data_IF_517040944526
#
_entry.id   IF_517040944526
#
_cell.length_a   1.000
_cell.length_b   1.000
_cell.length_c   1.000
_cell.angle_alpha   90.00
_cell.angle_beta   90.00
_cell.angle_gamma   90.00
#
_symmetry.space_group_name_H-M   'P 1'
#
loop_
_entity.id
_entity.type
_entity.pdbx_description
1 polymer ?
#
# COMPACT_ATOMS: atom_id res chain seq x y z
N UNK A 1 -8.33 -3.95 -9.66
CA UNK A 1 -7.37 -2.84 -8.89
C UNK A 1 -7.38 -1.99 -10.01
N UNK A 2 -7.50 -1.17 -9.75
CA UNK A 2 -7.40 0.81 -10.29
C UNK A 2 -6.40 1.40 -9.15
N UNK A 3 -4.73 2.02 -10.08
CA UNK A 3 -4.15 2.85 -9.32
C UNK A 3 -3.94 4.62 -9.88
N UNK A 4 -4.56 4.46 -10.70
CA UNK A 4 -4.65 6.18 -11.23
C UNK A 4 -3.81 5.53 -12.79
N UNK A 5 -4.10 6.65 -13.17
CA UNK A 5 -3.28 6.54 -15.07
C UNK A 5 -2.41 5.94 -15.32
N UNK A 6 -0.97 6.27 -14.68
CA UNK A 6 0.09 6.17 -14.12
C UNK A 6 0.67 4.87 -14.06
N UNK A 7 -0.03 3.95 -13.63
CA UNK A 7 0.25 2.87 -12.62
C UNK A 7 -0.51 1.75 -13.41
N UNK A 8 0.50 1.34 -14.68
CA UNK A 8 -0.57 -0.47 -14.74
C UNK A 8 -0.35 -1.43 -13.83
N UNK A 9 -1.62 -2.51 -14.09
CA UNK A 9 -2.47 -2.89 -13.01
C UNK A 9 -2.22 -4.08 -13.76
N UNK A 10 -1.85 -5.38 -13.40
CA UNK A 10 -2.14 -6.84 -14.09
C UNK A 10 -2.55 -7.62 -12.79
N UNK A 11 -4.19 -7.92 -13.13
CA UNK A 11 -5.07 -8.95 -11.99
C UNK A 11 -4.32 -10.57 -12.40
N UNK A 12 -4.17 -10.99 -11.14
CA UNK A 12 -4.10 -12.54 -11.36
C UNK A 12 -5.61 -13.12 -10.78
N UNK A 13 -6.13 -14.08 -11.96
CA UNK A 13 -6.90 -14.98 -11.44
C UNK A 13 -8.44 -14.05 -10.86
N UNK A 14 -8.96 -14.52 -10.30
CA UNK A 14 -10.41 -14.04 -9.67
C UNK A 14 -10.17 -13.56 -8.09
N UNK A 15 -9.62 -13.84 -7.42
CA UNK A 15 -9.12 -13.78 -6.09
C UNK A 15 -9.06 -12.03 -5.58
N UNK A 16 -8.66 -11.48 -6.34
CA UNK A 16 -8.46 -9.69 -6.31
C UNK A 16 -6.96 -9.87 -5.72
N UNK A 17 -5.95 -10.76 -6.17
CA UNK A 17 -4.65 -10.40 -6.51
C UNK A 17 -4.16 -9.76 -7.63
N UNK A 18 -3.26 -8.88 -7.91
CA UNK A 18 -2.24 -7.92 -8.75
C UNK A 18 -1.32 -7.40 -8.02
N UNK A 19 -0.98 -7.51 -9.64
CA UNK A 19 0.56 -6.81 -9.61
C UNK A 19 0.63 -5.06 -10.26
N UNK A 20 1.52 -3.84 -9.84
CA UNK A 20 1.10 -2.66 -10.13
C UNK A 20 2.71 -2.80 -10.35
N UNK A 21 2.74 -1.64 -11.61
CA UNK A 21 4.39 -1.32 -12.20
C UNK A 21 4.39 0.23 -11.82
N UNK A 22 4.95 0.58 -10.89
CA UNK A 22 5.28 2.08 -10.33
C UNK A 22 6.23 2.86 -10.96
N UNK A 23 6.22 4.31 -11.35
CA UNK A 23 7.73 4.90 -12.13
C UNK A 23 7.15 4.27 -13.63
N UNK A 24 8.49 4.64 -14.57
CA UNK A 24 8.45 4.61 -15.64
C UNK A 24 7.48 5.59 -16.45
N UNK A 25 6.71 6.91 -16.37
CA UNK A 25 6.08 7.10 -17.06
C UNK A 25 7.06 7.90 -18.07
N UNK A 26 5.95 8.11 -19.54
CA UNK A 26 6.72 8.47 -20.57
C UNK A 26 7.55 9.82 -20.33
N UNK A 27 8.91 9.89 -20.90
CA UNK A 27 10.01 10.05 -20.41
C UNK A 27 10.70 10.60 -18.99
N UNK A 28 10.51 9.70 -18.39
CA UNK A 28 11.12 9.30 -17.12
C UNK A 28 12.44 8.57 -17.20
N UNK A 29 13.57 9.19 -16.68
CA UNK A 29 15.06 8.44 -16.92
C UNK A 29 14.56 6.86 -16.05
N UNK A 30 15.24 5.96 -16.73
CA UNK A 30 14.81 4.68 -16.72
C UNK A 30 15.60 4.48 -14.99
N UNK A 31 14.62 3.40 -14.17
CA UNK A 31 15.14 3.01 -12.94
C UNK A 31 15.47 1.58 -13.04
N UNK A 32 16.09 0.92 -12.40
CA UNK A 32 16.59 -0.13 -11.67
C UNK A 32 15.27 -0.65 -11.33
N UNK A 33 14.92 -2.05 -11.96
CA UNK A 33 13.99 -2.57 -11.66
C UNK A 33 14.48 -3.34 -10.19
N UNK A 34 13.11 -3.35 -9.41
CA UNK A 34 12.99 -3.83 -7.59
C UNK A 34 11.49 -4.22 -7.71
N UNK A 35 11.56 -4.60 -6.15
CA UNK A 35 10.18 -4.88 -5.48
C UNK A 35 10.01 -3.56 -4.86
N UNK A 36 8.82 -3.16 -4.86
CA UNK A 36 8.33 -1.46 -4.17
C UNK A 36 8.54 -1.91 -2.77
N UNK A 37 6.95 -2.96 -2.68
CA UNK A 37 6.43 -3.41 -1.37
C UNK A 37 5.55 -4.35 -2.04
N UNK A 38 5.20 -5.40 -0.91
CA UNK A 38 4.45 -6.57 -1.31
C UNK A 38 2.95 -5.98 -0.35
N UNK A 39 1.46 -6.81 -0.61
CA UNK A 39 0.47 -6.14 -0.10
C UNK A 39 -0.13 -8.23 0.94
N UNK A 40 -0.53 -7.97 1.69
CA UNK A 40 -0.77 -8.80 2.26
C UNK A 40 -1.87 -8.24 3.10
N UNK A 41 -3.16 -9.14 3.31
CA UNK A 41 -4.44 -8.64 3.06
C UNK A 41 -4.95 -9.95 5.17
N UNK A 42 -5.61 -9.11 5.70
CA UNK A 42 -5.79 -9.89 6.99
C UNK A 42 -7.40 -9.63 7.41
N UNK A 43 -8.42 -10.43 7.99
CA UNK A 43 -9.60 -10.05 8.52
C UNK A 43 -9.79 -9.30 9.49
N UNK A 44 -11.03 -8.45 9.85
CA UNK A 44 -11.01 -7.65 11.06
C UNK A 44 -9.85 -6.43 10.72
N UNK A 45 -9.83 -5.68 9.14
CA UNK A 45 -8.56 -4.68 9.63
C UNK A 45 -8.82 -3.65 10.27
N UNK A 46 -7.99 -3.06 11.44
CA UNK A 46 -8.30 -2.19 11.55
C UNK A 46 -7.14 -1.24 11.83
N UNK A 47 -6.98 -0.13 11.02
CA UNK A 47 -5.67 0.65 11.09
C UNK A 47 -4.84 0.51 12.65
N UNK A 48 -5.81 1.14 13.47
CA UNK A 48 -5.51 1.70 14.92
C UNK A 48 -4.92 0.24 15.86
N UNK A 49 -5.64 -0.75 15.67
CA UNK A 49 -5.54 -1.22 15.97
C UNK A 49 -3.85 -2.89 15.52
N UNK A 50 -3.88 -2.58 14.40
CA UNK A 50 -2.59 -3.25 13.46
C UNK A 50 -1.53 -1.67 14.67
N UNK A 51 -1.74 -0.96 14.12
CA UNK A 51 -0.18 -0.07 14.72
C UNK A 51 -0.07 -0.29 16.38
N UNK A 52 -0.78 -0.54 17.02
CA UNK A 52 -0.88 -1.11 18.85
C UNK A 52 0.15 -1.88 18.90
N UNK A 53 -0.31 -2.88 17.83
CA UNK A 53 0.63 -4.04 18.23
C UNK A 53 1.66 -4.06 17.24
N UNK A 54 2.20 -3.34 15.98
CA UNK A 54 3.40 -3.37 15.45
C UNK A 54 4.11 -2.71 16.99
N UNK A 55 3.84 -1.36 16.95
CA UNK A 55 4.46 -0.89 17.98
C UNK A 55 4.95 -1.20 19.43
N UNK A 56 3.80 -2.45 19.39
CA UNK A 56 4.28 -3.91 20.97
C UNK A 56 5.44 -4.27 20.64
N UNK A 57 5.71 -4.71 19.31
CA UNK A 57 7.41 -5.27 18.65
C UNK A 57 8.05 -4.14 17.98
N UNK A 58 8.40 -3.14 18.50
CA UNK A 58 8.99 -2.54 18.74
C UNK A 58 9.12 -1.72 17.48
N UNK A 59 8.08 -1.90 16.24
CA UNK A 59 7.91 -0.76 15.17
C UNK A 59 7.93 0.38 15.24
N UNK A 60 8.40 1.90 14.87
CA UNK A 60 7.94 2.95 15.31
C UNK A 60 7.43 3.86 14.25
N UNK A 61 6.37 4.88 14.76
CA UNK A 61 6.39 5.73 13.64
C UNK A 61 7.04 6.31 13.04
N UNK A 62 6.89 6.01 11.61
CA UNK A 62 7.87 6.63 10.78
C UNK A 62 8.12 8.37 11.09
N UNK A 63 7.15 9.19 11.88
CA UNK A 63 7.37 10.19 11.99
C UNK A 63 7.18 11.60 10.92
N UNK A 64 7.88 12.38 10.29
CA UNK A 64 7.53 13.23 9.33
C UNK A 64 8.78 13.27 7.97
N UNK A 65 9.02 11.58 8.12
CA UNK A 65 10.43 11.07 7.08
C UNK A 65 9.69 11.15 5.86
N UNK A 66 10.15 11.52 4.56
CA UNK A 66 10.36 11.55 3.47
C UNK A 66 10.97 10.50 2.90
N UNK A 67 10.18 10.38 1.30
CA UNK A 67 11.33 9.30 0.82
C UNK A 67 11.00 7.82 1.10
N UNK A 68 12.46 7.22 1.02
CA UNK A 68 11.98 5.54 1.62
C UNK A 68 12.20 5.79 2.94
N UNK A 69 11.09 5.02 3.32
CA UNK A 69 11.31 4.32 5.09
C UNK A 69 12.54 3.87 5.30
N UNK A 70 12.85 4.28 6.63
CA UNK A 70 13.81 3.79 7.26
C UNK A 70 13.17 1.84 7.71
N UNK A 71 14.42 1.21 8.39
CA UNK A 71 14.04 -0.12 9.30
C UNK A 71 13.01 -0.11 10.26
N UNK A 72 11.84 -1.28 10.34
CA UNK A 72 11.33 -1.03 11.48
C UNK A 72 10.35 0.24 11.72
N UNK A 73 9.85 0.50 10.48
CA UNK A 73 8.70 1.86 10.70
C UNK A 73 7.82 1.35 10.20
N UNK A 74 6.61 2.02 10.87
CA UNK A 74 4.80 2.01 10.37
C UNK A 74 4.22 3.67 10.22
N UNK A 75 3.71 3.49 8.89
CA UNK A 75 2.74 4.98 8.37
C UNK A 75 1.49 4.71 7.93
N UNK A 76 0.31 5.52 7.76
CA UNK A 76 -0.59 5.18 7.29
C UNK A 76 0.17 6.77 6.00
N UNK A 77 -0.92 5.52 4.63
CA UNK A 77 -0.69 6.42 3.20
C UNK A 77 -1.97 6.49 2.76
N UNK A 78 -2.53 7.75 2.61
CA UNK A 78 -3.91 8.14 1.87
C UNK A 78 -4.24 8.00 0.58
N UNK A 79 -4.65 7.02 0.41
CA UNK A 79 -4.54 6.86 -1.58
C UNK A 79 -5.85 7.72 -1.88
N UNK A 80 -5.99 8.59 -2.27
CA UNK A 80 -6.75 9.40 -3.16
C UNK A 80 -7.39 9.14 -3.66
N UNK A 81 -8.72 9.93 -4.21
CA UNK A 81 -9.36 9.37 -5.50
C UNK A 81 -8.57 9.26 -6.56
N UNK A 82 -7.15 10.74 -7.30
CA UNK A 82 -6.97 10.60 -8.20
C UNK A 82 -5.82 9.25 -8.46
N UNK A 83 -5.92 8.63 -7.66
CA UNK A 83 -4.82 7.49 -7.52
C UNK A 83 -6.27 5.87 -7.22
N UNK A 84 -7.25 6.14 -7.67
CA UNK A 84 -8.30 5.09 -7.44
C UNK A 84 -8.75 4.54 -5.86
N UNK A 85 -8.78 5.56 -4.96
CA UNK A 85 -8.92 5.33 -3.39
C UNK A 85 -10.32 5.71 -3.51
N UNK A 86 -10.77 6.00 -2.24
CA UNK A 86 -12.29 6.37 -2.08
C UNK A 86 -11.81 8.28 -1.99
N UNK A 87 -13.23 9.06 -1.76
CA UNK A 87 -13.41 10.20 -1.91
C UNK A 87 -12.22 11.08 -0.70
N UNK A 88 -12.37 10.47 0.72
CA UNK A 88 -11.74 10.86 1.36
C UNK A 88 -10.34 10.10 1.54
N UNK A 89 -10.68 9.26 0.61
CA UNK A 89 -8.87 8.73 0.52
C UNK A 89 -9.17 7.31 1.44
N UNK A 90 -8.76 6.00 0.76
CA UNK A 90 -8.26 4.75 1.43
C UNK A 90 -6.79 5.07 2.21
N UNK A 91 -7.07 4.85 3.55
CA UNK A 91 -6.28 4.08 4.46
C UNK A 91 -5.69 3.52 3.74
N UNK A 92 -4.24 3.14 3.92
CA UNK A 92 -3.06 1.93 3.26
C UNK A 92 -2.04 1.98 4.48
N UNK A 93 -1.94 1.28 5.41
CA UNK A 93 -1.61 0.71 6.31
C UNK A 93 -0.22 0.13 5.91
N UNK A 94 1.36 0.51 5.84
CA UNK A 94 2.58 0.35 5.20
C UNK A 94 3.17 -0.19 7.04
N UNK A 95 4.29 -1.30 6.78
CA UNK A 95 5.72 -1.02 7.66
C UNK A 95 6.85 -1.55 7.30
N UNK A 96 7.48 -1.40 7.50
CA UNK A 96 9.24 -1.67 7.24
C UNK A 96 9.58 -3.21 7.79
N UNK A 97 10.12 -4.37 7.65
CA UNK A 97 10.92 -5.50 8.28
C UNK A 97 12.26 -4.53 8.64
N UNK A 98 13.22 -5.84 9.30
CA UNK A 98 14.72 -5.26 9.81
C UNK A 98 15.41 -5.28 8.96
N UNK A 99 15.03 -6.01 7.55
CA UNK A 99 15.76 -5.49 6.43
C UNK A 99 15.01 -4.26 4.85
N UNK A 100 14.09 -3.69 5.67
CA UNK A 100 13.81 -2.55 5.02
C UNK A 100 12.72 -2.77 3.42
N UNK A 101 12.29 -4.00 3.78
CA UNK A 101 11.02 -4.48 2.90
C UNK A 101 9.76 -3.82 3.36
N UNK A 102 9.06 -2.74 2.71
CA UNK A 102 8.01 -2.40 2.92
C UNK A 102 7.04 -3.33 2.75
N UNK A 103 5.65 -3.71 3.86
CA UNK A 103 4.70 -4.72 3.60
C UNK A 103 3.86 -3.60 3.47
N UNK A 104 2.44 -3.76 2.64
CA UNK A 104 1.50 -3.41 2.86
C UNK A 104 0.01 -4.12 3.61
N UNK A 105 -0.23 -3.88 4.39
CA UNK A 105 -1.99 -4.32 5.05
C UNK A 105 -3.02 -4.16 4.63
N UNK A 106 -3.75 -4.91 4.48
CA UNK A 106 -5.12 -4.03 4.06
C UNK A 106 -6.21 -5.52 4.84
N UNK A 107 -7.41 -4.89 4.45
CA UNK A 107 -8.66 -5.59 4.70
C UNK A 107 -8.91 -7.42 3.27
N UNK A 108 -9.27 -8.08 4.09
CA UNK A 108 -9.60 -9.05 3.13
C UNK A 108 -10.24 -8.95 1.76
N UNK A 109 -11.21 -7.97 1.98
CA UNK A 109 -11.89 -7.36 0.60
C UNK A 109 -11.37 -6.18 -0.36
N UNK A 110 -9.75 -5.88 -0.11
CA UNK A 110 -9.06 -5.67 -0.92
C UNK A 110 -9.21 -6.02 -2.01
N UNK A 111 -9.33 -4.97 -3.43
CA UNK A 111 -9.10 -5.60 -4.33
C UNK A 111 -8.38 -4.67 -5.44
N UNK A 112 -7.70 -3.41 -4.43
CA UNK A 112 -6.94 -2.61 -4.91
C UNK A 112 -7.73 -1.55 -5.82
N UNK A 113 -8.77 -1.40 -5.60
CA UNK A 113 -10.48 -0.55 -6.02
C UNK A 113 -10.22 0.19 -5.04
N UNK A 114 -11.32 1.33 -5.28
CA UNK A 114 -11.89 2.81 -4.51
C UNK A 114 -12.44 1.90 -2.97
N UNK A 115 -13.05 2.79 -2.34
CA UNK A 115 -14.18 2.78 -0.72
C UNK A 115 -12.63 3.08 0.15
N UNK A 116 -13.28 2.70 1.34
CA UNK A 116 -12.66 3.16 2.51
C UNK A 116 -11.36 1.73 2.87
N UNK A 117 -12.00 0.17 2.26
CA UNK A 117 -11.87 -0.75 2.35
C UNK A 117 -10.65 -0.84 1.08
N UNK A 118 -10.74 -0.47 0.06
CA UNK A 118 -10.53 -0.40 -1.39
C UNK A 118 -10.83 -2.02 -2.11
N UNK A 119 -12.20 -1.57 -1.83
CA UNK A 119 -13.04 -2.85 -1.80
C UNK A 119 -14.03 -2.80 -3.23
N UNK A 120 -13.97 -1.59 -3.71
CA UNK A 120 -15.43 -1.34 -4.75
C UNK A 120 -14.12 -1.42 -6.08
N UNK A 121 -14.38 -2.65 -6.80
CA UNK A 121 -13.61 -2.92 -7.79
C UNK A 121 -14.77 -3.00 -8.85
N UNK A 122 -14.62 -1.84 -10.12
CA UNK A 122 -15.38 -1.91 -11.17
C UNK A 122 -14.38 -2.08 -11.98
#
# INVERSE_FOLDING_TARGET
>A
AHQGPGSPVFNVGKGGQFLVWGGGGAGSAGRQAGINHFCMTMDNFNPDKVIKILESYGIKPRGNATGAPGPLVHYISMRMENRGGAKEGTPELYFTDPDGLVVQLQDTKYCGGGGVLGDICT
#
